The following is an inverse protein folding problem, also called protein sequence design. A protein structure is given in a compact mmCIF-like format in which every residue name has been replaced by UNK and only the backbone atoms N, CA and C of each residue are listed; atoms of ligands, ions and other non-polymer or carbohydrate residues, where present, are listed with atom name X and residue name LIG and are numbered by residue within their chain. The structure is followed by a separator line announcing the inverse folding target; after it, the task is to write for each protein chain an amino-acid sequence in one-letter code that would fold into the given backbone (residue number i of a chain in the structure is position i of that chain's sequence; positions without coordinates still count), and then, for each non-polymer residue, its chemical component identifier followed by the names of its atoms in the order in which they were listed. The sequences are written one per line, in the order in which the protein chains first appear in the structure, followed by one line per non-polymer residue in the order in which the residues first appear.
data_IF_930477037951
#
_entry.id   IF_930477037951
#
_cell.length_a   1.000
_cell.length_b   1.000
_cell.length_c   1.000
_cell.angle_alpha   90.00
_cell.angle_beta   90.00
_cell.angle_gamma   90.00
#
_symmetry.space_group_name_H-M   'P 1'
#
loop_
_entity.id
_entity.type
_entity.pdbx_description
1 polymer ?
#
# COMPACT_ATOMS: atom_id res chain seq x y z
N UNK A 1 2.98 14.50 20.68
CA UNK A 1 3.11 13.40 19.48
C UNK A 1 1.84 13.66 18.80
N UNK A 2 1.18 13.53 17.78
CA UNK A 2 0.02 12.99 16.82
C UNK A 2 -0.10 11.55 17.03
N UNK A 3 -0.89 10.57 17.18
CA UNK A 3 -1.39 9.42 16.67
C UNK A 3 -1.84 9.32 15.53
N UNK A 4 -1.64 8.33 14.74
CA UNK A 4 -2.04 8.09 13.40
C UNK A 4 -2.62 6.37 13.57
N UNK A 5 -3.52 5.92 12.62
CA UNK A 5 -3.68 4.64 12.19
C UNK A 5 -3.49 4.59 10.61
N UNK A 6 -2.51 3.51 10.67
CA UNK A 6 -2.30 2.98 9.19
C UNK A 6 -2.91 1.70 8.93
N UNK A 7 -3.72 2.19 7.20
CA UNK A 7 -4.41 1.28 7.04
C UNK A 7 -4.12 0.55 5.61
N UNK A 8 -4.02 -0.44 5.38
CA UNK A 8 -2.94 -1.12 4.43
C UNK A 8 -4.48 -1.81 3.57
N UNK A 9 -4.52 -1.59 2.48
CA UNK A 9 -5.44 -2.35 1.70
C UNK A 9 -4.54 -2.78 0.42
N UNK A 10 -4.84 -4.29 0.08
CA UNK A 10 -3.93 -5.32 -0.63
C UNK A 10 -4.84 -5.59 -1.88
N UNK A 11 -4.45 -4.71 -2.73
CA UNK A 11 -5.58 -4.79 -3.74
C UNK A 11 -5.04 -6.17 -5.02
N UNK A 12 -6.17 -5.92 -5.91
CA UNK A 12 -5.19 -7.52 -6.97
C UNK A 12 -4.03 -6.37 -8.07
N UNK A 13 -4.12 -5.32 -7.99
CA UNK A 13 -3.10 -4.57 -8.76
C UNK A 13 -2.04 -3.90 -8.11
N UNK A 14 -2.40 -3.45 -7.09
CA UNK A 14 -1.79 -2.61 -6.20
C UNK A 14 -1.73 -2.70 -4.50
N UNK A 15 -1.33 -2.61 -3.59
CA UNK A 15 -0.71 -2.15 -2.16
C UNK A 15 -1.27 -0.55 -2.34
N UNK A 16 -2.29 0.15 -1.53
CA UNK A 16 -2.11 1.40 -1.17
C UNK A 16 -2.51 1.22 0.51
N UNK A 17 -1.62 2.35 1.11
CA UNK A 17 -1.55 2.67 2.50
C UNK A 17 -1.87 4.10 3.06
N UNK A 18 -3.11 3.99 3.80
CA UNK A 18 -3.31 5.63 4.25
C UNK A 18 -2.99 5.83 5.71
N UNK A 19 -3.13 7.18 6.05
CA UNK A 19 -2.73 7.39 7.28
C UNK A 19 -4.10 8.14 7.90
N UNK A 20 -4.69 8.15 8.65
CA UNK A 20 -5.65 8.41 9.24
C UNK A 20 -5.40 9.13 11.07
N UNK A 21 -5.89 10.55 11.24
CA UNK A 21 -6.16 10.99 12.09
C UNK A 21 -7.25 10.28 13.11
N UNK A 22 -7.28 10.68 14.61
CA UNK A 22 -8.05 10.81 15.47
C UNK A 22 -9.36 11.20 15.00
N UNK A 23 -10.35 11.91 14.39
CA UNK A 23 -11.58 12.40 13.54
C UNK A 23 -11.73 11.51 12.61
N UNK A 24 -10.51 10.73 12.26
CA UNK A 24 -11.17 9.60 10.71
C UNK A 24 -10.66 10.24 9.98
N UNK A 25 -10.16 11.49 9.38
CA UNK A 25 -9.64 12.06 8.58
C UNK A 25 -8.56 11.22 7.98
N UNK A 26 -8.42 11.43 6.76
CA UNK A 26 -7.18 10.31 6.34
C UNK A 26 -6.29 11.60 5.43
N UNK A 27 -5.22 11.65 6.38
CA UNK A 27 -4.09 12.75 6.09
C UNK A 27 -3.12 12.25 5.38
N UNK A 28 -2.54 11.27 4.85
CA UNK A 28 -1.72 10.71 3.43
C UNK A 28 -1.96 9.23 3.04
N UNK A 29 -1.79 9.48 1.99
CA UNK A 29 -2.15 8.46 1.20
C UNK A 29 -1.43 8.19 -0.02
N UNK A 30 -0.59 6.77 0.07
CA UNK A 30 0.39 6.29 -1.37
C UNK A 30 -0.19 5.13 -1.60
N UNK A 31 0.23 4.18 -2.74
CA UNK A 31 -0.08 3.07 -3.61
C UNK A 31 1.24 3.07 -4.16
N UNK A 32 1.31 1.71 -4.53
CA UNK A 32 2.53 1.34 -5.21
C UNK A 32 1.99 -0.61 -6.40
N UNK A 33 1.92 -0.62 -7.11
CA UNK A 33 1.63 -1.30 -8.11
C UNK A 33 2.38 -2.68 -8.24
N UNK A 34 2.19 -3.78 -8.44
CA UNK A 34 2.96 -4.92 -8.61
C UNK A 34 2.09 -5.82 -10.25
N UNK A 35 3.06 -6.41 -10.28
CA UNK A 35 2.51 -7.42 -11.53
C UNK A 35 1.27 -8.59 -11.59
N UNK A 36 0.96 -9.01 -12.27
CA UNK A 36 -0.23 -9.61 -12.20
C UNK A 36 0.44 -10.59 -13.27
N UNK A 37 0.76 -12.20 -12.99
CA UNK A 37 1.49 -13.15 -14.19
C UNK A 37 -0.30 -13.87 -14.43
N UNK A 38 -0.44 -13.74 -16.03
CA UNK A 38 -1.14 -14.74 -16.70
C UNK A 38 -0.44 -15.57 -17.43
N UNK A 39 0.22 -16.88 -16.82
CA UNK A 39 1.05 -17.84 -17.76
C UNK A 39 -0.30 -18.64 -18.32
N UNK A 40 -1.26 -18.86 -18.32
CA UNK A 40 -2.63 -19.90 -19.06
C UNK A 40 -4.01 -18.81 -18.91
N UNK A 41 -4.69 -19.03 -19.94
CA UNK A 41 -5.95 -18.35 -20.42
C UNK A 41 -6.93 -18.51 -18.81
N UNK A 42 -7.13 -17.46 -18.22
CA UNK A 42 -8.23 -17.67 -17.35
C UNK A 42 -7.17 -17.65 -15.95
N UNK A 43 -5.94 -17.71 -15.60
CA UNK A 43 -5.29 -17.47 -14.62
C UNK A 43 -4.78 -16.13 -14.30
N UNK A 44 -4.44 -16.01 -12.76
CA UNK A 44 -4.51 -14.33 -12.18
C UNK A 44 -3.71 -14.70 -11.17
N UNK A 45 -2.25 -14.70 -11.12
CA UNK A 45 -1.21 -14.89 -9.99
C UNK A 45 -0.48 -13.65 -9.56
N UNK A 46 -0.16 -14.19 -8.59
CA UNK A 46 0.92 -12.82 -7.76
C UNK A 46 1.95 -13.46 -7.00
N UNK A 47 3.18 -12.98 -7.11
CA UNK A 47 4.14 -13.33 -5.98
C UNK A 47 3.95 -12.73 -4.90
N UNK A 48 3.41 -13.83 -4.00
CA UNK A 48 3.04 -12.87 -2.51
C UNK A 48 4.56 -12.40 -1.75
N UNK A 49 5.62 -12.39 -2.15
CA UNK A 49 6.84 -11.87 -1.53
C UNK A 49 6.48 -10.04 -2.68
N UNK A 50 5.79 -10.07 -3.49
CA UNK A 50 5.78 -8.29 -4.11
C UNK A 50 4.88 -8.17 -3.34
N UNK A 51 3.95 -8.36 -2.25
CA UNK A 51 3.07 -7.78 -1.46
C UNK A 51 3.67 -7.19 -0.35
N UNK A 52 4.77 -8.00 0.12
CA UNK A 52 5.55 -7.83 1.43
C UNK A 52 6.39 -6.18 1.14
N UNK A 53 7.19 -6.85 -0.18
CA UNK A 53 8.30 -5.38 -0.34
C UNK A 53 7.15 -4.46 -0.71
N UNK A 54 6.30 -4.77 -1.51
CA UNK A 54 5.83 -3.35 -1.92
C UNK A 54 4.75 -2.70 -0.77
N UNK A 55 4.25 -3.14 -0.27
CA UNK A 55 3.50 -2.90 1.66
C UNK A 55 4.91 -1.97 2.67
N UNK A 56 5.85 -2.54 2.45
CA UNK A 56 6.69 -1.63 3.18
C UNK A 56 7.74 -0.86 2.76
N UNK A 57 7.95 -0.74 1.06
CA UNK A 57 8.23 0.61 0.61
C UNK A 57 7.02 1.74 0.11
N UNK A 58 5.73 1.08 0.26
CA UNK A 58 4.61 2.43 0.30
C UNK A 58 4.61 2.72 1.62
N UNK A 59 4.82 2.10 3.06
CA UNK A 59 4.75 2.63 4.21
C UNK A 59 5.65 3.99 4.44
N UNK A 60 6.96 3.39 3.65
CA UNK A 60 8.63 4.42 3.94
C UNK A 60 7.76 5.73 3.38
N UNK A 61 7.44 5.34 2.11
CA UNK A 61 7.33 6.69 1.53
C UNK A 61 6.06 7.41 1.78
N UNK A 62 5.02 7.08 2.50
CA UNK A 62 3.69 7.39 3.19
C UNK A 62 4.49 8.18 4.32
N UNK A 63 5.34 8.15 5.71
CA UNK A 63 6.22 8.42 5.72
C UNK A 63 7.23 9.69 6.05
N UNK A 64 8.26 8.92 4.88
CA UNK A 64 9.11 9.93 4.54
C UNK A 64 8.71 11.04 3.62
N UNK A 65 7.63 10.85 2.59
CA UNK A 65 7.02 12.06 1.98
C UNK A 65 6.65 12.95 2.50
N UNK A 66 6.04 12.92 3.52
CA UNK A 66 4.81 14.26 4.41
C UNK A 66 6.05 14.58 5.34
N UNK A 67 7.54 14.24 5.18
CA UNK A 67 8.45 15.26 5.99
C UNK A 67 9.05 16.47 5.32
N UNK A 68 8.58 16.86 4.54
CA UNK A 68 8.92 18.10 3.75
C UNK A 68 8.25 19.66 4.02
#
# INVERSE_FOLDING_TARGET
MNEYVIGVDLGTSAVKVSAMDHDGKIVAQQSYGYDLHQPHPGYSEQDPRDWLYETTIVIDQLILKELR
#
